data_IF_451707302226
#
_entry.id   IF_451707302226
#
_cell.length_a   1.000
_cell.length_b   1.000
_cell.length_c   1.000
_cell.angle_alpha   90.00
_cell.angle_beta   90.00
_cell.angle_gamma   90.00
#
_symmetry.space_group_name_H-M   'P 1'
#
loop_
_entity.id
_entity.type
_entity.pdbx_description
1 polymer ?
#
# COMPACT_ATOMS: atom_id res chain seq x y z
N UNK A 1 24.50 45.24 -6.53
CA UNK A 1 23.16 45.43 -6.80
C UNK A 1 22.61 44.73 -5.52
N UNK A 2 21.46 45.76 -5.09
CA UNK A 2 21.05 44.93 -3.89
C UNK A 2 19.04 45.06 -3.81
N UNK A 3 18.37 44.00 -4.10
CA UNK A 3 17.08 43.93 -4.19
C UNK A 3 16.65 44.35 -2.63
N UNK A 4 15.55 44.82 -1.83
CA UNK A 4 15.34 44.45 -0.87
C UNK A 4 13.50 44.60 -1.10
N UNK A 5 13.00 43.54 -0.65
CA UNK A 5 12.12 42.92 -0.87
C UNK A 5 11.33 42.98 0.70
N UNK A 6 10.12 43.46 0.58
CA UNK A 6 9.29 43.70 2.08
C UNK A 6 8.49 42.55 1.98
N UNK A 7 8.61 41.91 2.68
CA UNK A 7 7.58 40.43 3.09
C UNK A 7 6.83 40.37 4.50
N UNK A 8 5.49 40.40 4.50
CA UNK A 8 4.46 40.03 5.23
C UNK A 8 4.06 38.49 5.75
N UNK A 9 4.29 37.82 7.32
CA UNK A 9 3.86 36.57 7.04
C UNK A 9 1.91 36.51 7.61
N UNK A 10 1.37 35.85 6.61
CA UNK A 10 -0.04 36.28 6.71
C UNK A 10 -0.47 35.58 7.87
N UNK A 11 -1.30 35.86 8.52
CA UNK A 11 -2.21 35.43 9.91
C UNK A 11 -1.52 36.35 11.35
N UNK A 12 -0.53 36.73 11.35
CA UNK A 12 0.23 37.67 12.22
C UNK A 12 0.62 39.29 11.52
N UNK A 13 -0.49 39.95 11.85
CA UNK A 13 -0.44 41.61 11.36
C UNK A 13 0.46 42.34 12.67
N UNK A 14 1.16 42.26 13.38
CA UNK A 14 1.94 42.71 14.33
C UNK A 14 2.92 43.30 13.02
N UNK A 15 3.57 44.34 13.62
CA UNK A 15 4.71 45.43 13.16
C UNK A 15 5.91 44.13 13.15
N UNK A 16 5.92 43.34 14.02
CA UNK A 16 7.27 42.47 14.03
C UNK A 16 7.09 41.26 13.58
N UNK A 17 6.17 41.13 12.03
CA UNK A 17 5.83 40.06 10.97
C UNK A 17 5.79 40.46 9.74
N UNK A 18 5.90 41.98 9.60
CA UNK A 18 6.88 42.42 8.56
C UNK A 18 8.19 42.73 8.50
N UNK A 19 8.99 42.52 7.33
CA UNK A 19 10.48 42.57 7.67
C UNK A 19 10.86 42.29 5.88
N UNK A 20 11.79 42.94 5.58
CA UNK A 20 12.53 42.91 4.38
C UNK A 20 13.91 41.81 4.10
N UNK A 21 14.00 41.64 2.86
CA UNK A 21 14.97 40.01 2.77
C UNK A 21 15.61 41.00 1.54
N UNK A 22 17.06 41.37 2.30
CA UNK A 22 18.06 42.17 1.70
C UNK A 22 18.87 40.96 0.30
N UNK A 23 18.84 40.99 -0.88
CA UNK A 23 19.12 39.78 -1.84
C UNK A 23 20.76 40.87 -2.39
N UNK A 24 21.66 40.69 -1.83
CA UNK A 24 22.83 41.17 -2.63
C UNK A 24 23.80 40.56 -4.09
N UNK A 25 23.63 40.82 -5.21
CA UNK A 25 24.01 40.14 -6.25
C UNK A 25 24.75 41.08 -7.34
N UNK A 26 25.16 40.76 -8.17
CA UNK A 26 24.81 41.44 -9.85
C UNK A 26 23.48 41.02 -10.40
N UNK A 27 22.80 41.94 -11.45
CA UNK A 27 21.52 41.70 -11.65
C UNK A 27 21.58 40.32 -12.59
N UNK A 28 22.39 39.74 -13.11
CA UNK A 28 21.88 38.71 -13.49
C UNK A 28 21.96 37.61 -12.49
N UNK A 29 22.72 37.40 -11.47
CA UNK A 29 22.18 36.62 -10.38
C UNK A 29 20.92 36.65 -10.14
N UNK A 30 20.80 37.82 -9.78
CA UNK A 30 19.17 37.89 -8.79
C UNK A 30 18.45 37.68 -9.78
N UNK A 31 17.91 38.15 -11.29
CA UNK A 31 17.46 38.01 -11.82
C UNK A 31 16.81 35.99 -12.57
N UNK A 32 18.28 35.74 -12.28
CA UNK A 32 18.11 34.34 -12.39
C UNK A 32 17.92 33.38 -11.22
N UNK A 33 17.59 33.88 -9.79
CA UNK A 33 17.67 33.05 -8.70
C UNK A 33 15.82 32.56 -8.73
N UNK A 34 16.10 31.05 -8.03
CA UNK A 34 14.79 30.84 -8.24
C UNK A 34 14.09 31.05 -7.29
N UNK A 35 12.51 30.81 -7.16
CA UNK A 35 11.43 31.52 -5.71
C UNK A 35 11.99 30.08 -4.83
N UNK A 36 11.97 28.72 -5.55
CA UNK A 36 12.91 27.77 -3.98
C UNK A 36 14.13 28.33 -3.54
N UNK A 37 14.82 29.00 -3.89
CA UNK A 37 16.00 30.00 -3.10
C UNK A 37 15.80 31.18 -2.25
N UNK A 38 14.67 31.98 -2.93
CA UNK A 38 13.91 33.28 -2.28
C UNK A 38 13.34 32.57 -0.86
N UNK A 39 12.46 31.12 -0.87
CA UNK A 39 12.21 30.56 0.03
C UNK A 39 12.90 30.46 1.02
N UNK A 40 14.11 29.77 0.52
CA UNK A 40 14.96 29.73 1.48
C UNK A 40 15.75 31.36 2.67
N UNK A 41 16.01 32.04 1.74
CA UNK A 41 16.41 33.19 2.75
C UNK A 41 15.11 33.44 3.44
N UNK A 42 13.48 33.40 2.88
CA UNK A 42 12.32 34.46 3.50
C UNK A 42 13.22 33.54 4.76
N UNK A 43 12.81 32.41 4.93
CA UNK A 43 12.66 31.01 5.93
C UNK A 43 13.76 30.98 6.77
N UNK A 44 15.21 31.40 6.59
CA UNK A 44 16.12 31.90 7.72
C UNK A 44 16.12 33.27 7.72
N UNK A 45 15.50 34.32 7.68
CA UNK A 45 15.24 35.21 8.10
C UNK A 45 14.03 35.12 9.32
N UNK A 46 13.00 34.24 8.66
CA UNK A 46 11.76 34.06 9.99
C UNK A 46 11.96 32.52 11.00
N UNK A 47 12.93 31.80 10.69
CA UNK A 47 12.91 30.32 11.88
C UNK A 47 12.95 30.35 13.16
N UNK A 48 13.85 31.76 13.65
CA UNK A 48 13.86 32.16 14.79
C UNK A 48 12.69 33.20 15.59
N UNK A 49 11.38 33.53 14.86
CA UNK A 49 10.92 34.58 14.83
C UNK A 49 9.13 33.42 15.90
N UNK A 50 8.92 34.28 17.38
CA UNK A 50 8.13 33.07 18.08
C UNK A 50 6.93 32.86 17.27
N UNK A 51 6.51 33.91 16.55
CA UNK A 51 5.00 33.71 15.97
C UNK A 51 4.93 32.36 14.65
N UNK A 52 6.11 31.86 14.38
CA UNK A 52 5.90 30.67 13.21
C UNK A 52 5.93 29.36 13.85
N UNK A 53 4.98 28.73 14.81
CA UNK A 53 5.45 27.68 15.17
C UNK A 53 4.72 26.96 14.66
N UNK A 54 5.38 26.00 13.13
CA UNK A 54 4.63 25.15 12.38
C UNK A 54 5.54 24.28 11.23
N UNK A 55 6.83 25.78 10.48
CA UNK A 55 7.37 25.55 9.72
C UNK A 55 8.07 24.90 9.63
N UNK A 56 8.55 23.95 9.18
CA UNK A 56 9.91 22.91 9.54
C UNK A 56 10.84 23.34 8.35
N UNK A 57 10.13 23.72 7.18
CA UNK A 57 10.85 23.57 5.47
C UNK A 57 11.10 24.52 4.66
N UNK A 58 11.68 25.32 4.01
CA UNK A 58 11.70 26.14 3.44
C UNK A 58 10.17 26.01 2.13
N UNK A 59 10.18 25.07 2.18
CA UNK A 59 9.16 24.30 0.90
C UNK A 59 7.63 24.38 1.41
N UNK A 60 7.35 24.45 2.70
CA UNK A 60 6.00 24.70 3.08
C UNK A 60 5.93 25.94 3.57
N UNK A 61 6.83 27.12 2.66
CA UNK A 61 6.32 28.40 2.21
C UNK A 61 5.76 28.92 1.24
N UNK A 62 4.28 29.27 0.90
CA UNK A 62 3.93 29.62 -0.11
C UNK A 62 4.23 31.08 -0.51
N UNK A 63 4.30 31.43 -1.26
CA UNK A 63 4.97 33.16 -1.71
C UNK A 63 4.08 33.67 -2.49
N UNK A 64 3.11 34.69 -2.15
CA UNK A 64 2.64 35.57 -2.98
C UNK A 64 3.42 37.08 -3.39
N UNK A 65 3.23 37.10 -4.78
CA UNK A 65 3.71 38.36 -5.12
C UNK A 65 2.45 39.52 -4.90
N UNK A 66 2.15 40.49 -4.56
CA UNK A 66 0.86 41.65 -4.47
C UNK A 66 1.35 42.82 -4.42
N UNK A 67 0.89 43.95 -4.72
CA UNK A 67 0.97 44.71 -4.98
C UNK A 67 -0.17 45.52 -4.25
N UNK A 68 0.64 46.31 -2.74
CA UNK A 68 -0.10 46.78 -1.59
C UNK A 68 0.15 48.57 -2.07
N UNK A 69 -1.47 49.24 -2.60
CA UNK A 69 -0.81 50.65 -2.99
C UNK A 69 -1.67 51.19 -1.64
N UNK A 70 -1.23 52.49 -1.70
CA UNK A 70 -1.91 53.69 -0.44
C UNK A 70 -3.57 53.27 -0.33
N UNK A 71 -3.10 53.18 1.06
CA UNK A 71 -4.87 52.85 1.25
C UNK A 71 -5.29 51.27 1.79
N UNK A 72 -4.62 50.56 1.25
CA UNK A 72 -4.48 49.03 1.30
C UNK A 72 -4.03 48.89 3.21
N UNK A 73 -5.30 48.06 3.69
CA UNK A 73 -5.03 48.21 5.22
C UNK A 73 -4.74 45.84 5.48
N UNK A 74 -3.26 46.44 5.80
CA UNK A 74 -2.51 45.20 5.77
C UNK A 74 -3.18 44.20 6.79
N UNK A 75 -3.80 44.92 7.96
CA UNK A 75 -4.09 44.04 9.27
C UNK A 75 -5.78 43.89 8.41
N UNK A 76 -6.26 43.89 7.60
CA UNK A 76 -7.73 43.29 6.80
C UNK A 76 -7.11 41.57 6.05
N UNK A 77 -6.04 41.79 6.07
CA UNK A 77 -5.49 40.11 5.26
C UNK A 77 -5.45 39.25 5.75
N UNK A 78 -6.22 38.20 6.44
CA UNK A 78 -6.31 37.48 7.24
C UNK A 78 -6.02 35.76 6.30
N UNK A 79 -6.33 35.69 5.82
CA UNK A 79 -6.52 34.77 4.61
C UNK A 79 -5.99 34.52 3.74
N UNK A 80 -5.86 33.28 2.75
CA UNK A 80 -5.78 33.09 1.81
C UNK A 80 -6.39 33.82 0.25
N UNK A 81 -7.54 33.48 0.84
CA UNK A 81 -9.28 34.22 -0.06
C UNK A 81 -9.06 35.51 0.13
N UNK A 82 -8.06 36.49 0.86
CA UNK A 82 -7.87 37.74 1.37
C UNK A 82 -7.11 37.69 0.32
N UNK A 83 -6.02 37.63 0.27
CA UNK A 83 -4.96 37.81 -0.93
C UNK A 83 -5.46 37.97 -2.45
N UNK A 84 -6.24 37.17 -2.66
CA UNK A 84 -6.85 36.85 -4.00
C UNK A 84 -7.69 38.06 -4.61
N UNK A 85 -8.05 38.44 -3.57
CA UNK A 85 -8.91 39.85 -3.77
C UNK A 85 -8.31 41.00 -3.66
N UNK A 86 -6.63 40.97 -3.43
CA UNK A 86 -5.84 42.08 -4.10
C UNK A 86 -5.39 42.39 -5.27
N UNK A 87 -5.22 43.25 -5.90
CA UNK A 87 -4.74 43.71 -7.21
C UNK A 87 -3.67 42.79 -7.88
N UNK A 88 -3.28 42.35 -8.29
CA UNK A 88 -2.11 42.14 -9.26
C UNK A 88 -1.18 40.88 -8.08
N UNK A 89 -2.36 40.15 -7.31
CA UNK A 89 -2.06 38.95 -6.43
C UNK A 89 -1.45 37.54 -7.31
N UNK A 90 -0.32 37.13 -6.75
CA UNK A 90 -0.26 36.23 -7.64
C UNK A 90 0.66 35.06 -6.69
N UNK A 91 0.33 33.80 -6.99
CA UNK A 91 1.26 32.85 -6.43
C UNK A 91 2.60 32.32 -6.88
N UNK A 92 3.71 32.60 -6.23
CA UNK A 92 4.76 32.42 -6.96
C UNK A 92 5.03 31.37 -7.29
N UNK A 93 5.61 30.41 -8.18
CA UNK A 93 5.74 28.72 -8.94
C UNK A 93 7.41 28.61 -8.56
N UNK A 94 7.53 27.36 -7.40
CA UNK A 94 8.56 27.48 -7.21
C UNK A 94 9.89 27.18 -8.08
N UNK A 95 9.58 26.51 -9.61
CA UNK A 95 10.42 26.97 -10.68
C UNK A 95 10.81 28.20 -11.66
N UNK A 96 9.85 28.94 -10.83
CA UNK A 96 9.93 30.37 -11.60
C UNK A 96 11.07 30.84 -11.14
N UNK A 97 11.92 32.11 -11.92
CA UNK A 97 12.82 32.64 -11.75
C UNK A 97 12.30 34.32 -11.29
N UNK A 98 13.04 35.01 -10.29
CA UNK A 98 12.77 36.45 -9.66
C UNK A 98 12.63 36.86 -10.71
N UNK A 99 13.33 37.00 -11.67
CA UNK A 99 13.17 38.10 -12.82
C UNK A 99 12.31 37.86 -14.37
N UNK A 100 11.43 36.54 -13.78
CA UNK A 100 10.42 36.22 -15.11
C UNK A 100 9.25 37.55 -15.05
N UNK A 101 9.30 37.67 -15.97
CA UNK A 101 7.64 38.79 -16.24
C UNK A 101 6.64 38.48 -15.48
N UNK A 102 6.15 37.50 -14.41
CA UNK A 102 4.72 37.64 -13.55
C UNK A 102 5.73 37.81 -12.40
N UNK A 103 6.92 37.51 -11.75
CA UNK A 103 7.33 37.79 -10.77
C UNK A 103 7.77 39.17 -10.82
N UNK A 104 9.09 39.66 -10.94
CA UNK A 104 9.57 41.12 -10.62
C UNK A 104 10.67 41.38 -12.17
N UNK A 105 9.97 41.74 -13.29
CA UNK A 105 10.63 42.02 -14.22
C UNK A 105 11.95 42.99 -14.25
N UNK A 106 13.30 42.65 -14.01
CA UNK A 106 14.19 43.95 -14.12
C UNK A 106 14.42 44.46 -15.07
N UNK A 107 13.61 45.08 -16.01
CA UNK A 107 13.47 46.09 -17.39
C UNK A 107 12.39 46.68 -17.33
N UNK A 108 11.67 46.44 -15.96
CA UNK A 108 10.43 47.76 -16.06
C UNK A 108 11.12 48.44 -14.26
N UNK A 109 11.57 49.53 -14.34
CA UNK A 109 11.71 50.05 -13.24
C UNK A 109 10.69 49.23 -11.75
N UNK A 110 11.33 48.94 -10.66
CA UNK A 110 10.00 48.50 -9.87
C UNK A 110 10.24 49.99 -9.20
N UNK A 111 8.98 50.22 -9.26
CA UNK A 111 8.52 51.97 -7.98
C UNK A 111 8.90 51.53 -6.57
N UNK A 112 9.44 52.39 -6.11
CA UNK A 112 9.97 52.32 -5.11
C UNK A 112 8.32 52.14 -4.32
N UNK A 113 8.39 51.04 -2.98
CA UNK A 113 7.36 51.30 -2.12
C UNK A 113 5.70 50.40 -2.29
N UNK A 114 5.87 49.76 -3.56
CA UNK A 114 4.44 49.18 -3.62
C UNK A 114 4.37 47.43 -4.27
N UNK A 115 5.29 46.75 -3.67
CA UNK A 115 5.60 45.15 -3.94
C UNK A 115 5.89 44.72 -2.86
N UNK A 116 5.26 43.91 -2.10
CA UNK A 116 4.70 42.97 -1.31
C UNK A 116 5.16 41.21 -1.59
N UNK A 117 5.69 40.73 -0.58
CA UNK A 117 5.57 39.34 -0.67
C UNK A 117 5.04 38.41 0.96
N UNK A 118 3.68 38.18 0.31
CA UNK A 118 3.32 37.52 1.57
C UNK A 118 3.61 36.00 1.21
N UNK A 119 4.11 35.80 2.83
CA UNK A 119 4.48 34.73 3.15
C UNK A 119 3.46 33.96 4.18
N UNK A 120 3.03 33.48 3.04
CA UNK A 120 1.71 31.99 3.41
C UNK A 120 2.75 30.85 4.36
N UNK A 121 2.25 30.58 5.40
CA UNK A 121 2.60 29.24 6.23
C UNK A 121 1.64 28.33 5.02
N UNK A 122 2.13 27.57 5.08
CA UNK A 122 1.35 25.85 4.00
C UNK A 122 1.36 25.20 5.72
N UNK A 123 0.05 25.32 5.92
CA UNK A 123 -0.43 24.17 6.55
C UNK A 123 -1.49 23.43 5.91
N UNK A 124 -1.81 23.05 4.55
CA UNK A 124 -3.09 22.57 4.73
C UNK A 124 -2.73 20.43 4.84
N UNK A 125 -3.40 20.30 5.56
CA UNK A 125 -3.75 19.34 5.86
C UNK A 125 -4.73 18.77 4.82
N UNK A 126 -4.40 18.45 4.09
CA UNK A 126 -5.59 17.47 2.86
C UNK A 126 -6.28 16.40 3.64
N UNK A 127 -7.26 15.95 3.57
CA UNK A 127 -8.24 14.82 3.90
C UNK A 127 -8.77 14.56 2.44
N UNK A 128 -8.67 13.25 2.06
CA UNK A 128 -8.90 12.59 0.84
C UNK A 128 -8.95 11.04 1.32
N UNK A 129 -9.68 10.85 0.03
CA UNK A 129 -10.02 9.45 0.28
C UNK A 129 -9.27 8.52 -0.58
N UNK A 130 -8.78 7.05 -0.01
CA UNK A 130 -7.77 6.24 -1.35
C UNK A 130 -8.88 5.30 -1.39
N UNK A 131 -9.09 4.69 -2.46
CA UNK A 131 -9.43 3.42 -2.97
C UNK A 131 -9.30 2.39 -1.80
N UNK A 132 -10.01 1.62 -1.48
CA UNK A 132 -9.42 0.21 -0.17
C UNK A 132 -9.07 -0.86 -1.33
N UNK A 133 -8.12 -1.56 -0.96
CA UNK A 133 -7.64 -2.86 -1.80
C UNK A 133 -7.75 -4.10 -1.22
N UNK A 134 -8.24 -5.33 -1.37
CA UNK A 134 -7.82 -6.41 -0.93
C UNK A 134 -6.61 -6.68 -1.12
N UNK A 135 -6.25 -8.18 0.09
CA UNK A 135 -4.94 -8.82 -0.17
C UNK A 135 -4.66 -8.93 -1.12
N UNK A 136 -5.04 -9.51 -2.69
CA UNK A 136 -5.06 -9.54 -3.84
C UNK A 136 -4.50 -8.40 -5.08
N UNK A 137 -4.90 -7.35 -3.83
CA UNK A 137 -4.60 -5.65 -4.80
C UNK A 137 -5.65 -5.64 -6.05
N UNK A 138 -6.91 -6.10 -5.58
CA UNK A 138 -8.23 -5.87 -6.51
C UNK A 138 -8.95 -4.19 -5.26
N UNK A 139 -9.47 -3.80 -6.14
CA UNK A 139 -10.28 -2.20 -5.84
C UNK A 139 -11.76 -3.12 -5.05
N UNK A 140 -11.57 -3.15 -3.37
CA UNK A 140 -13.01 -3.20 -3.50
C UNK A 140 -13.81 -2.28 -3.28
N UNK A 141 -15.05 -2.48 -4.09
CA UNK A 141 -16.16 -1.51 -4.67
C UNK A 141 -17.14 -0.74 -3.21
N UNK A 142 -17.01 0.31 -3.36
CA UNK A 142 -17.15 1.52 -2.69
C UNK A 142 -16.83 1.46 -1.12
N UNK A 143 -15.30 0.83 -0.87
CA UNK A 143 -14.82 0.64 0.17
C UNK A 143 -13.69 2.10 0.44
N UNK A 144 -13.07 2.47 0.91
CA UNK A 144 -12.17 4.16 1.01
C UNK A 144 -11.64 4.10 2.05
N UNK A 145 -10.77 4.50 2.14
CA UNK A 145 -9.94 4.47 3.70
C UNK A 145 -9.96 6.01 3.12
N UNK A 146 -9.78 6.81 4.61
CA UNK A 146 -9.60 8.23 4.82
C UNK A 146 -7.94 8.67 4.94
N UNK A 147 -7.57 9.59 4.06
CA UNK A 147 -6.54 9.83 4.81
C UNK A 147 -6.31 11.52 4.76
N UNK A 148 -5.38 11.79 5.63
CA UNK A 148 -4.77 12.91 6.34
C UNK A 148 -3.37 13.13 6.52
N UNK A 149 -3.07 14.02 5.25
CA UNK A 149 -1.63 14.17 5.03
C UNK A 149 -1.23 15.79 5.35
N UNK A 150 -0.37 16.35 6.05
CA UNK A 150 0.30 17.42 6.50
C UNK A 150 1.53 17.60 5.88
N UNK A 151 2.31 17.49 4.64
CA UNK A 151 3.14 17.83 4.11
C UNK A 151 3.41 16.95 3.12
N UNK A 152 4.39 17.25 1.87
CA UNK A 152 4.64 16.79 0.67
C UNK A 152 5.01 15.46 1.19
N UNK A 153 6.34 15.78 2.22
CA UNK A 153 7.35 14.17 2.59
C UNK A 153 6.53 13.06 3.15
N UNK A 154 5.41 13.47 3.59
CA UNK A 154 4.01 12.15 4.06
C UNK A 154 3.85 11.83 2.92
N UNK A 155 3.36 12.80 1.85
CA UNK A 155 2.75 12.43 0.61
C UNK A 155 3.74 11.43 0.09
N UNK A 156 4.79 11.82 -0.28
CA UNK A 156 6.30 11.29 -1.06
C UNK A 156 6.37 9.50 -0.49
N UNK A 157 6.51 10.03 1.32
CA UNK A 157 6.90 8.79 1.68
C UNK A 157 4.99 7.40 1.56
N UNK A 158 4.60 8.27 1.70
CA UNK A 158 3.48 7.31 1.27
C UNK A 158 3.25 6.39 0.15
N UNK A 159 3.70 7.47 -1.08
CA UNK A 159 3.58 6.93 -2.32
C UNK A 159 4.49 5.88 -2.58
N UNK A 160 5.99 5.98 -2.02
CA UNK A 160 7.26 5.19 -1.99
C UNK A 160 6.68 3.78 -1.22
N UNK A 161 5.88 4.30 -0.34
CA UNK A 161 5.47 2.64 0.64
C UNK A 161 4.69 1.88 -0.32
N UNK A 162 3.86 2.45 -0.92
CA UNK A 162 2.37 1.38 -1.86
C UNK A 162 3.52 1.68 -3.24
N UNK A 163 4.95 1.78 -3.75
CA UNK A 163 5.22 1.73 -4.81
C UNK A 163 4.33 2.26 -5.88
N UNK A 164 3.79 3.74 -5.79
CA UNK A 164 3.11 4.65 -6.51
C UNK A 164 3.67 5.61 -7.38
N UNK A 165 3.28 5.43 -8.49
CA UNK A 165 3.74 6.27 -9.53
C UNK A 165 3.17 8.00 -9.68
N UNK A 166 1.81 7.95 -8.77
CA UNK A 166 1.12 8.55 -8.30
C UNK A 166 -0.48 8.12 -7.43
N UNK A 167 -1.28 9.38 -7.33
CA UNK A 167 -2.61 8.78 -7.10
C UNK A 167 -3.67 8.75 -8.73
N UNK A 168 -4.58 8.12 -8.86
CA UNK A 168 -5.53 8.24 -10.16
C UNK A 168 -6.58 8.62 -9.76
N UNK A 169 -7.04 9.81 -10.72
CA UNK A 169 -8.64 9.75 -10.39
C UNK A 169 -9.08 10.09 -12.05
N UNK A 170 -10.70 10.13 -11.86
CA UNK A 170 -11.62 9.86 -12.95
C UNK A 170 -11.85 11.31 -13.26
N UNK A 171 -11.75 11.84 -14.41
CA UNK A 171 -12.66 13.16 -14.67
C UNK A 171 -13.97 12.72 -15.05
N UNK A 172 -15.16 14.12 -15.25
CA UNK A 172 -16.21 13.50 -15.77
C UNK A 172 -16.60 13.35 -16.81
N UNK A 173 -15.21 12.71 -17.58
CA UNK A 173 -15.42 12.50 -18.96
C UNK A 173 -14.73 11.13 -19.04
N UNK A 174 -14.72 10.13 -18.04
CA UNK A 174 -14.18 9.05 -17.96
C UNK A 174 -12.40 9.01 -17.99
N UNK A 175 -11.74 10.44 -18.10
CA UNK A 175 -10.26 10.17 -18.63
C UNK A 175 -9.73 9.73 -17.04
N UNK A 176 -8.65 9.44 -16.84
CA UNK A 176 -7.51 8.72 -15.91
C UNK A 176 -6.62 10.00 -15.37
N UNK A 177 -6.44 11.36 -14.88
CA UNK A 177 -5.93 11.84 -14.20
C UNK A 177 -4.45 11.21 -13.27
N UNK A 178 -2.81 11.67 -13.37
CA UNK A 178 -2.45 10.89 -12.38
C UNK A 178 -1.71 12.38 -12.01
N UNK A 179 -2.15 12.24 -10.34
CA UNK A 179 -1.24 13.11 -9.78
C UNK A 179 -0.10 12.76 -8.68
N UNK A 180 1.04 13.49 -8.60
CA UNK A 180 2.23 13.47 -8.02
C UNK A 180 2.50 14.16 -6.95
N UNK A 181 1.62 15.05 -6.74
CA UNK A 181 1.84 15.92 -5.97
C UNK A 181 1.23 16.32 -4.68
N UNK A 182 1.14 16.67 -3.45
CA UNK A 182 0.43 16.96 -2.70
C UNK A 182 -0.68 18.04 -3.01
N UNK A 183 -0.23 18.97 -2.90
CA UNK A 183 -0.87 20.56 -3.97
C UNK A 183 -1.72 20.55 -4.97
N UNK A 184 -1.64 18.84 -5.59
CA UNK A 184 -2.63 18.91 -6.68
C UNK A 184 -3.79 17.65 -6.33
N UNK A 185 -3.93 17.08 -5.05
CA UNK A 185 -5.24 16.61 -4.40
C UNK A 185 -5.95 17.79 -3.87
N UNK A 186 -7.40 17.38 -4.42
CA UNK A 186 -8.32 18.00 -4.01
C UNK A 186 -8.89 17.11 -2.47
N UNK A 187 -9.43 18.52 -1.38
CA UNK A 187 -10.00 17.74 -0.41
C UNK A 187 -11.39 16.87 -0.66
N UNK A 188 -11.57 16.14 0.24
CA UNK A 188 -13.30 15.00 0.34
C UNK A 188 -12.79 14.44 -0.74
N UNK A 189 -12.11 14.56 -1.92
CA UNK A 189 -12.00 13.54 -3.30
C UNK A 189 -11.43 12.41 -3.06
N UNK A 190 -11.97 11.32 -3.95
CA UNK A 190 -11.61 10.75 -4.34
C UNK A 190 -10.78 9.71 -5.18
N UNK A 191 -9.69 9.37 -5.01
CA UNK A 191 -8.55 8.76 -5.74
C UNK A 191 -8.19 7.23 -5.40
N UNK A 192 -7.44 6.87 -6.34
CA UNK A 192 -7.28 5.65 -6.60
C UNK A 192 -5.57 5.33 -6.78
N UNK A 193 -4.55 3.99 -6.38
CA UNK A 193 -3.75 4.13 -6.72
C UNK A 193 -2.90 4.20 -8.28
N UNK A 194 -2.20 4.45 -8.50
CA UNK A 194 -1.61 4.25 -10.25
C UNK A 194 -0.47 4.06 -10.07
N UNK A 195 -0.46 2.80 -10.09
CA UNK A 195 0.97 1.66 -9.56
C UNK A 195 0.63 0.71 -11.09
N UNK A 196 2.27 0.61 -11.64
CA UNK A 196 2.69 -0.66 -12.34
C UNK A 196 2.58 -1.43 -11.60
N UNK A 197 3.14 -1.69 -10.02
CA UNK A 197 3.53 -2.76 -9.92
C UNK A 197 1.48 -3.40 -9.35
N UNK A 198 0.67 -2.88 -9.22
CA UNK A 198 -0.34 -3.54 -9.26
C UNK A 198 -0.80 -4.62 -9.62
N UNK A 199 -0.56 -4.32 -10.94
CA UNK A 199 -0.18 -5.72 -11.94
C UNK A 199 0.11 -6.78 -12.20
N UNK A 200 1.85 -6.34 -11.51
CA UNK A 200 2.58 -6.96 -11.25
C UNK A 200 2.40 -8.27 -9.39
N UNK A 201 2.52 -7.38 -8.92
CA UNK A 201 1.60 -8.16 -7.97
C UNK A 201 0.33 -8.82 -7.77
N UNK A 202 -0.76 -8.40 -9.17
CA UNK A 202 -1.59 -9.33 -9.19
C UNK A 202 -1.06 -10.56 -10.03
N UNK A 203 -0.37 -10.12 -11.12
CA UNK A 203 0.41 -11.14 -11.60
C UNK A 203 1.07 -12.47 -10.88
N UNK A 204 2.27 -11.83 -9.91
CA UNK A 204 2.66 -13.01 -8.87
C UNK A 204 1.66 -13.50 -8.18
N UNK A 205 0.85 -12.80 -7.67
CA UNK A 205 -0.46 -13.85 -6.71
C UNK A 205 -0.69 -14.26 -7.77
N UNK A 206 -1.13 -14.01 -8.76
CA UNK A 206 -2.17 -14.63 -9.82
C UNK A 206 -1.28 -16.32 -9.65
N UNK A 207 0.07 -16.21 -10.36
CA UNK A 207 1.14 -17.00 -10.12
C UNK A 207 1.08 -17.88 -9.58
N UNK A 208 1.39 -17.37 -8.46
CA UNK A 208 1.65 -18.38 -6.90
C UNK A 208 0.44 -18.89 -6.27
N UNK A 209 -0.62 -18.48 -6.71
CA UNK A 209 -2.04 -18.88 -6.63
C UNK A 209 -2.46 -20.06 -8.09
N UNK A 210 -2.03 -19.96 -8.77
CA UNK A 210 -1.99 -20.86 -10.16
C UNK A 210 -0.87 -22.02 -9.56
N UNK A 211 -0.09 -22.19 -9.03
CA UNK A 211 1.01 -22.87 -8.99
C UNK A 211 0.61 -23.37 -7.77
N UNK A 212 0.23 -22.90 -6.91
CA UNK A 212 -0.01 -23.91 -5.54
C UNK A 212 -1.36 -24.53 -5.98
N UNK A 213 -2.52 -23.95 -6.30
CA UNK A 213 -3.82 -24.72 -7.34
C UNK A 213 -3.12 -26.01 -7.95
N UNK A 214 -2.03 -26.01 -9.18
CA UNK A 214 -1.60 -26.85 -10.00
C UNK A 214 -0.66 -27.62 -9.13
N UNK A 215 0.09 -27.61 -8.01
CA UNK A 215 0.43 -28.47 -7.07
C UNK A 215 -0.42 -29.37 -6.31
N UNK A 216 -1.55 -28.95 -5.96
CA UNK A 216 -2.77 -29.73 -5.34
C UNK A 216 -3.37 -30.35 -6.02
N UNK A 217 -3.58 -29.79 -7.32
CA UNK A 217 -4.49 -30.96 -8.38
C UNK A 217 -3.14 -31.71 -8.89
N UNK A 218 -2.19 -32.20 -8.79
CA UNK A 218 -1.58 -32.67 -9.78
C UNK A 218 -0.94 -33.41 -8.70
N UNK A 219 -0.94 -33.00 -7.03
CA UNK A 219 -0.62 -34.53 -6.13
C UNK A 219 -1.83 -34.90 -5.62
N UNK A 220 -3.13 -34.31 -5.45
CA UNK A 220 -4.32 -35.09 -5.74
C UNK A 220 -4.32 -36.25 -6.71
N UNK A 221 -4.54 -35.30 -8.04
CA UNK A 221 -4.46 -36.85 -8.91
C UNK A 221 -2.85 -37.63 -8.86
N UNK A 222 -2.21 -37.84 -8.43
CA UNK A 222 -1.59 -38.81 -8.00
C UNK A 222 -1.39 -39.86 -6.92
N UNK A 223 -2.12 -38.89 -5.70
CA UNK A 223 -2.65 -39.84 -4.65
C UNK A 223 -3.63 -40.59 -5.20
N UNK A 224 -5.00 -39.80 -5.80
CA UNK A 224 -5.97 -40.64 -6.32
C UNK A 224 -5.89 -41.97 -7.46
N UNK A 225 -4.80 -41.69 -7.71
CA UNK A 225 -4.46 -43.02 -8.96
C UNK A 225 -4.16 -44.01 -8.37
N UNK A 226 -2.67 -43.40 -7.26
CA UNK A 226 -1.75 -44.57 -6.24
C UNK A 226 -3.23 -45.24 -5.22
N UNK A 227 -3.97 -44.47 -4.86
CA UNK A 227 -5.50 -45.23 -3.75
C UNK A 227 -6.30 -46.05 -4.71
N UNK A 228 -6.71 -45.61 -5.56
CA UNK A 228 -7.34 -46.48 -7.23
C UNK A 228 -6.85 -47.69 -6.98
N UNK A 229 -5.12 -47.39 -7.24
CA UNK A 229 -4.27 -48.60 -8.00
C UNK A 229 -4.46 -49.78 -6.11
N UNK A 230 -4.04 -48.95 -4.98
CA UNK A 230 -3.58 -49.74 -4.04
C UNK A 230 -5.18 -50.79 -3.64
N UNK A 231 -6.45 -49.85 -3.61
CA UNK A 231 -7.11 -50.11 -2.62
C UNK A 231 -8.69 -50.73 -3.77
N UNK A 232 -8.53 -50.60 -4.95
CA UNK A 232 -9.01 -50.78 -5.85
C UNK A 232 -10.54 -50.63 -5.83
N UNK A 233 -10.96 -49.87 -5.17
CA UNK A 233 -12.05 -49.10 -4.57
C UNK A 233 -12.45 -48.02 -5.08
N UNK A 234 -13.66 -47.41 -5.46
CA UNK A 234 -13.60 -45.79 -5.59
C UNK A 234 -13.39 -44.85 -4.75
N UNK A 235 -12.23 -43.79 -5.09
CA UNK A 235 -11.78 -42.73 -4.81
C UNK A 235 -13.02 -41.60 -4.42
N UNK A 236 -13.53 -40.96 -3.67
CA UNK A 236 -14.30 -40.02 -3.57
C UNK A 236 -13.51 -38.70 -2.95
N UNK A 237 -13.19 -37.88 -3.58
CA UNK A 237 -12.74 -36.43 -3.55
C UNK A 237 -13.50 -36.10 -2.77
N UNK A 238 -13.90 -35.77 -1.34
CA UNK A 238 -14.60 -34.91 -0.45
C UNK A 238 -14.32 -33.04 -0.59
N UNK A 239 -15.64 -32.40 -0.92
CA UNK A 239 -15.35 -31.01 -1.56
C UNK A 239 -15.03 -30.01 -0.54
N UNK A 240 -15.75 -30.45 0.71
CA UNK A 240 -15.61 -29.07 1.85
C UNK A 240 -14.05 -29.62 2.36
N UNK A 241 -13.56 -28.22 2.49
CA UNK A 241 -12.12 -28.28 2.60
C UNK A 241 -11.99 -27.86 4.52
N UNK A 242 -12.86 -26.83 4.73
CA UNK A 242 -12.57 -25.76 5.89
C UNK A 242 -13.84 -26.48 7.14
N UNK A 243 -13.44 -26.59 8.03
CA UNK A 243 -14.29 -27.61 9.16
C UNK A 243 -14.74 -25.99 9.82
N UNK A 244 -15.99 -26.06 10.23
CA UNK A 244 -16.34 -24.90 10.78
C UNK A 244 -16.43 -24.98 12.18
N UNK A 245 -16.88 -24.44 13.14
CA UNK A 245 -17.95 -24.73 14.63
C UNK A 245 -18.89 -24.16 14.67
N UNK A 246 -19.87 -24.82 15.65
CA UNK A 246 -21.08 -23.86 15.88
C UNK A 246 -21.40 -22.68 16.05
N UNK A 247 -20.76 -21.66 15.78
CA UNK A 247 -20.82 -20.31 15.80
C UNK A 247 -19.98 -19.83 14.12
N UNK A 248 -19.87 -20.49 13.40
CA UNK A 248 -19.27 -20.46 11.96
C UNK A 248 -17.82 -19.86 12.09
N UNK A 249 -17.22 -20.79 13.20
CA UNK A 249 -15.99 -19.91 13.12
C UNK A 249 -14.99 -21.60 12.66
N UNK A 250 -13.97 -20.93 11.75
CA UNK A 250 -13.00 -22.12 11.10
C UNK A 250 -12.25 -23.02 12.50
N UNK A 251 -12.50 -24.35 12.13
CA UNK A 251 -11.43 -24.55 13.50
C UNK A 251 -10.64 -25.63 12.54
N UNK A 252 -10.70 -26.03 11.79
CA UNK A 252 -9.53 -26.88 10.78
C UNK A 252 -9.91 -26.72 9.27
N UNK A 253 -8.51 -26.49 8.53
CA UNK A 253 -8.51 -26.64 7.04
C UNK A 253 -7.44 -27.48 6.46
N UNK A 254 -7.82 -28.49 5.35
CA UNK A 254 -7.15 -29.05 4.87
C UNK A 254 -7.24 -28.95 3.31
N UNK A 255 -5.50 -28.96 2.83
CA UNK A 255 -5.40 -28.83 1.48
C UNK A 255 -6.41 -29.92 0.23
N UNK A 256 -6.67 -30.92 0.44
CA UNK A 256 -7.85 -32.25 0.18
C UNK A 256 -7.62 -33.19 1.07
N UNK A 257 -8.99 -33.43 0.83
CA UNK A 257 -9.78 -34.96 1.46
C UNK A 257 -10.15 -35.68 0.70
N UNK A 258 -9.55 -36.81 0.73
CA UNK A 258 -9.97 -38.56 0.32
C UNK A 258 -10.48 -39.20 0.79
N UNK A 259 -11.63 -39.74 0.66
CA UNK A 259 -12.24 -41.14 1.38
C UNK A 259 -12.42 -42.34 0.41
N UNK A 260 -11.94 -43.37 1.13
CA UNK A 260 -12.00 -44.43 0.30
C UNK A 260 -12.17 -45.36 1.64
N UNK A 261 -13.61 -46.34 1.36
CA UNK A 261 -14.01 -47.09 2.22
C UNK A 261 -14.68 -46.41 3.50
N UNK A 262 -13.60 -46.87 4.44
CA UNK A 262 -13.94 -46.56 5.82
C UNK A 262 -12.73 -45.66 6.51
N UNK A 263 -11.38 -45.29 5.29
CA UNK A 263 -10.58 -44.76 4.98
C UNK A 263 -10.45 -43.01 4.67
N UNK A 264 -9.96 -41.99 5.64
CA UNK A 264 -9.93 -40.95 4.98
C UNK A 264 -8.93 -40.56 4.82
N UNK A 265 -7.97 -39.85 3.98
CA UNK A 265 -6.83 -39.66 4.01
C UNK A 265 -6.71 -38.03 3.89
N UNK A 266 -6.09 -37.36 4.89
CA UNK A 266 -6.08 -35.68 4.91
C UNK A 266 -4.62 -35.27 4.74
N UNK A 267 -4.87 -34.77 3.52
CA UNK A 267 -3.88 -33.54 2.96
C UNK A 267 -3.00 -32.34 3.36
N UNK A 268 -1.89 -32.27 2.90
CA UNK A 268 -1.34 -30.76 3.41
C UNK A 268 -0.05 -30.86 2.70
N UNK A 269 -0.82 -29.66 2.10
CA UNK A 269 0.46 -29.44 0.36
C UNK A 269 1.77 -28.18 1.06
N UNK A 270 2.62 -28.19 0.65
CA UNK A 270 4.09 -27.14 0.70
C UNK A 270 4.53 -27.05 -0.70
N UNK A 271 5.02 -25.61 -0.81
CA UNK A 271 5.82 -25.86 -1.69
C UNK A 271 7.03 -26.51 -1.29
N UNK A 272 7.94 -26.48 0.05
CA UNK A 272 8.82 -26.64 0.41
C UNK A 272 8.71 -27.58 1.66
N UNK A 273 8.79 -28.88 1.93
CA UNK A 273 8.10 -29.61 3.13
C UNK A 273 9.49 -29.68 4.19
N UNK A 274 8.99 -29.38 5.28
CA UNK A 274 10.14 -29.36 6.19
C UNK A 274 9.36 -30.26 7.26
N UNK A 275 10.47 -30.47 8.44
CA UNK A 275 10.60 -31.63 9.81
C UNK A 275 8.99 -31.20 10.37
N UNK A 276 9.08 -29.57 10.42
CA UNK A 276 8.31 -28.81 11.49
C UNK A 276 6.61 -28.89 10.83
N UNK A 277 6.43 -28.97 9.09
CA UNK A 277 5.22 -29.37 8.80
C UNK A 277 4.65 -30.67 8.67
N UNK A 278 5.62 -31.99 8.98
CA UNK A 278 5.64 -33.24 9.22
C UNK A 278 5.18 -33.55 10.79
N UNK A 279 5.49 -32.39 11.45
CA UNK A 279 5.38 -32.65 12.65
C UNK A 279 3.90 -31.86 13.40
N UNK A 280 3.21 -30.85 12.57
CA UNK A 280 2.10 -30.22 12.64
C UNK A 280 1.09 -30.99 12.25
N UNK A 281 1.85 -31.60 10.80
CA UNK A 281 0.53 -32.72 10.65
C UNK A 281 0.28 -34.02 11.41
N UNK A 282 1.71 -34.19 11.97
CA UNK A 282 1.10 -35.23 12.93
C UNK A 282 0.06 -34.95 13.95
N UNK A 283 0.39 -33.79 14.65
CA UNK A 283 -0.71 -33.09 15.19
C UNK A 283 -2.36 -32.72 15.48
N UNK A 284 -2.37 -32.21 13.96
CA UNK A 284 -3.38 -31.97 13.53
C UNK A 284 -4.23 -33.17 13.36
N UNK A 285 -3.77 -34.29 12.81
CA UNK A 285 -4.56 -35.28 12.07
C UNK A 285 -4.59 -36.06 14.00
N UNK A 286 -3.73 -36.07 14.88
CA UNK A 286 -4.61 -36.57 15.94
C UNK A 286 -5.49 -35.81 16.84
N UNK A 287 -5.66 -34.57 16.47
CA UNK A 287 -6.67 -33.44 16.69
C UNK A 287 -7.87 -33.38 16.26
N UNK A 288 -8.20 -34.00 14.95
CA UNK A 288 -8.98 -33.94 13.91
C UNK A 288 -10.15 -35.28 14.49
N UNK A 289 -10.24 -36.04 15.28
CA UNK A 289 -11.55 -37.17 15.49
C UNK A 289 -11.80 -35.83 16.38
N UNK A 290 -11.40 -35.38 17.55
CA UNK A 290 -12.04 -34.11 18.98
C UNK A 290 -12.52 -33.20 17.77
N UNK A 291 -11.98 -32.65 16.98
CA UNK A 291 -12.15 -31.43 16.46
C UNK A 291 -13.86 -31.89 15.31
N UNK A 292 -13.78 -32.84 14.59
CA UNK A 292 -15.06 -33.64 14.33
C UNK A 292 -16.45 -33.50 15.43
N UNK A 293 -16.30 -34.04 16.70
CA UNK A 293 -17.30 -33.83 17.43
C UNK A 293 -17.53 -33.18 17.84
N UNK A 294 -17.19 -31.24 17.68
CA UNK A 294 -17.34 -29.91 17.92
C UNK A 294 -18.12 -29.64 16.11
N UNK A 295 -17.68 -29.89 15.18
CA UNK A 295 -18.53 -29.72 13.99
C UNK A 295 -19.98 -29.45 14.31
N UNK A 296 -20.45 -28.62 13.40
CA UNK A 296 -22.14 -29.01 13.09
C UNK A 296 -22.58 -29.19 11.62
N UNK A 297 -21.09 -29.49 11.35
CA UNK A 297 -21.26 -29.35 9.71
C UNK A 297 -21.79 -30.75 9.30
N UNK A 298 -22.77 -31.12 8.37
CA UNK A 298 -23.27 -32.35 8.31
C UNK A 298 -22.72 -33.24 7.30
N UNK A 299 -21.56 -32.38 6.36
CA UNK A 299 -20.54 -33.19 5.13
C UNK A 299 -19.35 -33.48 6.23
N UNK A 300 -18.97 -32.67 7.09
CA UNK A 300 -17.83 -33.56 7.78
C UNK A 300 -18.37 -34.50 8.67
N UNK A 301 -19.73 -34.48 9.81
CA UNK A 301 -20.40 -35.48 10.09
C UNK A 301 -20.01 -37.15 9.78
N UNK A 302 -20.15 -37.14 7.94
CA UNK A 302 -20.01 -38.10 7.20
C UNK A 302 -18.80 -38.78 7.72
N UNK A 303 -17.63 -38.14 7.98
CA UNK A 303 -15.93 -38.74 8.55
C UNK A 303 -15.60 -39.25 9.29
N UNK A 304 -16.68 -39.10 10.58
CA UNK A 304 -16.91 -39.85 11.63
C UNK A 304 -16.87 -41.24 11.52
N UNK A 305 -15.74 -41.97 12.84
CA UNK A 305 -15.77 -43.37 12.98
C UNK A 305 -14.81 -43.74 11.31
N UNK A 306 -13.96 -43.12 11.11
CA UNK A 306 -13.05 -43.90 9.87
C UNK A 306 -12.01 -44.05 10.80
N UNK A 307 -10.66 -44.41 9.82
CA UNK A 307 -9.50 -44.15 9.78
C UNK A 307 -9.05 -43.21 9.46
N UNK A 308 -8.29 -42.35 9.85
CA UNK A 308 -7.54 -40.86 9.57
C UNK A 308 -6.18 -41.40 9.11
N UNK A 309 -5.71 -40.93 7.95
CA UNK A 309 -4.07 -40.76 7.81
C UNK A 309 -3.91 -39.64 6.91
N UNK A 310 -2.56 -38.99 7.67
CA UNK A 310 -2.12 -38.22 7.05
C UNK A 310 -1.84 -38.04 5.71
N UNK A 311 -1.52 -37.35 5.04
CA UNK A 311 -1.04 -36.97 3.46
C UNK A 311 -0.04 -35.91 3.35
N UNK A 312 1.23 -35.76 3.19
CA UNK A 312 2.47 -34.82 3.05
C UNK A 312 2.62 -34.40 1.99
N UNK A 313 1.98 -33.75 0.86
CA UNK A 313 2.18 -32.93 -0.55
C UNK A 313 3.24 -31.72 -1.15
N UNK A 314 4.22 -32.11 -1.19
CA UNK A 314 5.01 -30.79 -1.55
C UNK A 314 5.52 -31.25 -3.32
N UNK A 315 6.23 -30.33 -3.69
CA UNK A 315 6.68 -29.95 -4.78
C UNK A 315 8.50 -29.91 -4.43
N UNK A 316 8.84 -29.69 -3.26
CA UNK A 316 9.95 -30.23 -2.91
C UNK A 316 9.86 -30.54 -1.45
N UNK A 317 10.33 -32.29 -1.81
CA UNK A 317 10.48 -32.88 -0.71
C UNK A 317 11.69 -33.82 -0.68
N UNK A 318 12.75 -33.65 0.29
CA UNK A 318 13.79 -34.23 0.06
C UNK A 318 13.71 -35.80 0.74
N UNK A 319 14.43 -36.27 0.12
CA UNK A 319 14.03 -38.22 0.49
C UNK A 319 14.25 -38.45 1.57
N UNK A 320 15.57 -38.01 2.20
CA UNK A 320 15.64 -38.03 3.63
C UNK A 320 14.19 -37.92 4.57
N UNK A 321 13.85 -36.91 4.06
CA UNK A 321 12.86 -36.40 4.44
C UNK A 321 11.33 -37.55 4.59
N UNK A 322 11.41 -38.00 3.60
CA UNK A 322 10.31 -38.63 2.84
C UNK A 322 10.29 -39.91 3.80
N UNK A 323 11.80 -40.44 3.87
CA UNK A 323 11.88 -41.38 4.79
C UNK A 323 11.28 -41.39 6.38
N UNK A 324 11.56 -40.44 6.93
CA UNK A 324 10.85 -40.15 8.32
C UNK A 324 9.76 -39.82 8.30
N UNK A 325 8.77 -39.37 7.13
CA UNK A 325 7.72 -39.32 7.22
C UNK A 325 7.02 -40.53 6.97
N UNK A 326 7.78 -41.12 6.31
CA UNK A 326 7.18 -42.87 6.57
C UNK A 326 7.14 -43.59 7.17
N UNK A 327 8.35 -43.43 7.95
CA UNK A 327 8.37 -44.10 8.99
C UNK A 327 7.48 -43.78 10.45
N UNK A 328 6.89 -42.32 9.85
CA UNK A 328 6.22 -41.74 10.93
C UNK A 328 4.38 -42.16 10.44
N UNK A 329 4.85 -42.99 9.90
CA UNK A 329 3.04 -43.58 9.57
C UNK A 329 2.44 -42.36 8.31
N UNK A 330 3.04 -41.01 7.68
CA UNK A 330 2.36 -40.27 6.81
C UNK A 330 2.96 -41.05 5.67
N UNK A 331 1.85 -40.78 4.44
CA UNK A 331 2.45 -40.89 3.16
C UNK A 331 2.80 -39.86 2.84
N UNK A 332 3.27 -40.26 1.90
CA UNK A 332 4.26 -38.56 1.19
C UNK A 332 3.90 -38.60 -0.48
N UNK A 333 3.60 -37.10 -0.93
CA UNK A 333 3.26 -37.29 -2.50
C UNK A 333 4.89 -36.16 -3.03
N UNK A 334 5.20 -36.31 -3.75
CA UNK A 334 6.47 -36.19 -4.07
C UNK A 334 6.43 -35.72 -5.59
N UNK A 335 7.06 -35.18 -6.56
CA UNK A 335 7.42 -35.06 -7.87
C UNK A 335 8.76 -35.94 -8.17
N UNK A 336 8.37 -37.05 -8.95
CA UNK A 336 9.51 -38.20 -9.70
C UNK A 336 9.34 -37.87 -10.90
N UNK A 337 10.18 -37.89 -11.91
CA UNK A 337 10.55 -37.33 -13.35
C UNK A 337 9.52 -36.44 -13.90
N UNK A 338 8.70 -36.90 -14.51
CA UNK A 338 7.49 -35.76 -14.94
C UNK A 338 6.30 -35.94 -14.17
N UNK A 339 6.03 -36.17 -13.17
CA UNK A 339 4.95 -36.57 -12.45
C UNK A 339 4.87 -36.64 -10.61
N UNK A 340 4.05 -36.14 -10.32
CA UNK A 340 3.53 -36.43 -9.05
C UNK A 340 3.33 -38.10 -8.52
N UNK A 341 4.05 -38.89 -7.67
CA UNK A 341 3.74 -39.71 -7.19
C UNK A 341 3.64 -40.00 -6.00
N UNK A 342 2.96 -40.91 -5.22
CA UNK A 342 2.88 -41.21 -3.76
C UNK A 342 3.62 -42.51 -3.45
N UNK A 343 4.11 -42.19 -1.92
CA UNK A 343 4.69 -43.58 -1.46
C UNK A 343 4.05 -43.74 -0.12
N UNK A 344 3.61 -44.69 0.44
CA UNK A 344 3.20 -45.50 1.43
C UNK A 344 3.40 -46.09 2.84
N UNK A 345 3.82 -45.78 4.02
CA UNK A 345 4.03 -46.70 4.93
C UNK A 345 3.28 -48.53 4.29
N UNK A 346 4.58 -48.87 4.30
CA UNK A 346 3.98 -50.71 4.31
C UNK A 346 3.06 -51.06 5.19
N UNK A 347 3.04 -50.84 6.38
CA UNK A 347 1.55 -51.50 7.03
C UNK A 347 0.34 -51.01 6.27
N UNK A 348 0.34 -49.85 5.11
CA UNK A 348 -1.23 -49.67 4.86
C UNK A 348 -1.67 -50.37 3.59
N UNK A 349 -0.03 -50.63 3.12
CA UNK A 349 -0.20 -51.73 1.88
C UNK A 349 -0.59 -53.32 2.11
N UNK A 350 -0.28 -53.43 3.22
CA UNK A 350 -0.49 -54.98 3.58
C UNK A 350 -1.71 -55.23 4.23
N UNK A 351 -2.76 -54.32 4.19
CA UNK A 351 -4.09 -54.17 5.14
C UNK A 351 -5.05 -55.37 4.80
#
# INVERSE_FOLDING_TARGET
>A
MSISLNCLVLGDTSFDSVFSVEINGDANRINNMKVTMLKKFIFNEIKNKLSIKGIKDPVDLRLWKVDIGEGCKLDEIKSEEDIKKLPDSRMMQTLEKLGDEPNFPFDKKLVDNHIHVIVVPFSKEKTFYIQAYDKEGNPILNQYDLYNMKSENEFDKFLRRIDAKGLGFFDSVGIEHVVTSLDSIDNDMKYHINSSYLSAIKSQITWTQIEDRSIEEETSLALQNSLNKIFKSSVRIFKSRIMFNEKKIAIMEWDGIMVVDDKVFLCETKHNMTLDHINNLRLRLKEFPNKLLFTKDDEFQELMNKNYFGVACASFFPESLRSVAIELGIITVYPSGNRFIADFPDHLIKS
#
